data_IF_742664819257
#
_entry.id   IF_742664819257
#
_cell.length_a   1.000
_cell.length_b   1.000
_cell.length_c   1.000
_cell.angle_alpha   90.00
_cell.angle_beta   90.00
_cell.angle_gamma   90.00
#
_symmetry.space_group_name_H-M   'P 1'
#
loop_
_entity.id
_entity.type
_entity.pdbx_description
1 polymer ?
#
# COMPACT_ATOMS: atom_id res chain seq x y z
N UNK A 1 -28.17 -26.68 -127.68
CA UNK A 1 -28.19 -27.95 -127.53
C UNK A 1 -27.16 -28.83 -126.43
N UNK A 2 -27.44 -28.57 -125.06
CA UNK A 2 -25.88 -29.03 -124.72
C UNK A 2 -26.07 -30.48 -124.17
N UNK A 3 -24.74 -31.10 -124.75
CA UNK A 3 -24.76 -32.89 -125.13
C UNK A 3 -25.00 -33.28 -123.56
N UNK A 4 -26.46 -34.01 -123.45
CA UNK A 4 -26.84 -34.50 -122.14
C UNK A 4 -26.01 -35.85 -121.55
N UNK A 5 -24.57 -35.74 -122.09
CA UNK A 5 -24.17 -37.34 -122.03
C UNK A 5 -22.78 -36.98 -121.24
N UNK A 6 -22.07 -35.97 -121.17
CA UNK A 6 -20.78 -35.97 -120.53
C UNK A 6 -21.04 -35.24 -118.76
N UNK A 7 -21.29 -36.44 -117.67
CA UNK A 7 -21.23 -36.49 -116.81
C UNK A 7 -19.69 -35.96 -116.20
N UNK A 8 -19.84 -34.77 -115.54
CA UNK A 8 -18.70 -34.10 -114.72
C UNK A 8 -17.76 -35.43 -114.22
N UNK A 9 -16.56 -34.80 -113.78
CA UNK A 9 -15.45 -35.68 -112.64
C UNK A 9 -16.30 -35.96 -111.33
N UNK A 10 -16.65 -34.86 -110.95
CA UNK A 10 -17.43 -34.43 -109.82
C UNK A 10 -19.01 -35.69 -109.24
N UNK A 11 -19.68 -35.34 -110.36
CA UNK A 11 -20.88 -36.16 -110.62
C UNK A 11 -20.79 -37.65 -110.47
N UNK A 12 -19.53 -38.12 -111.27
CA UNK A 12 -19.01 -39.82 -111.43
C UNK A 12 -18.28 -39.79 -109.75
N UNK A 13 -17.73 -39.08 -108.99
CA UNK A 13 -17.37 -39.30 -107.90
C UNK A 13 -18.74 -39.67 -106.54
N UNK A 14 -19.56 -38.58 -106.95
CA UNK A 14 -20.78 -38.78 -106.34
C UNK A 14 -21.53 -40.08 -106.16
N UNK A 15 -21.58 -40.58 -107.97
CA UNK A 15 -22.25 -42.04 -108.00
C UNK A 15 -21.27 -42.96 -107.74
N UNK A 16 -20.45 -42.94 -107.42
CA UNK A 16 -19.12 -44.36 -106.98
C UNK A 16 -19.49 -44.50 -105.45
N UNK A 17 -19.92 -43.26 -104.75
CA UNK A 17 -19.94 -43.25 -103.17
C UNK A 17 -21.09 -43.68 -103.17
N UNK A 18 -22.65 -43.37 -103.39
CA UNK A 18 -24.02 -43.99 -103.05
C UNK A 18 -23.96 -45.31 -103.84
N UNK A 19 -22.82 -45.70 -104.67
CA UNK A 19 -23.23 -47.29 -104.98
C UNK A 19 -22.15 -47.75 -104.26
N UNK A 20 -21.32 -47.47 -103.24
CA UNK A 20 -20.36 -48.08 -102.71
C UNK A 20 -21.04 -48.30 -100.87
N UNK A 21 -21.94 -46.69 -100.89
CA UNK A 21 -22.71 -47.30 -99.48
C UNK A 21 -24.13 -48.51 -99.55
N UNK A 22 -24.23 -48.26 -100.80
CA UNK A 22 -25.50 -49.38 -101.07
C UNK A 22 -24.63 -50.97 -101.44
N UNK A 23 -23.45 -51.02 -101.24
CA UNK A 23 -22.66 -52.00 -101.00
C UNK A 23 -22.85 -52.78 -102.36
N UNK A 24 -22.83 -52.28 -103.78
CA UNK A 24 -22.38 -52.93 -104.38
C UNK A 24 -20.76 -53.11 -105.18
N UNK A 25 -20.92 -54.30 -106.08
CA UNK A 25 -19.63 -55.09 -106.37
C UNK A 25 -18.81 -54.34 -107.45
N UNK A 26 -17.57 -54.38 -106.93
CA UNK A 26 -16.48 -53.39 -108.18
C UNK A 26 -16.72 -53.64 -109.45
N UNK A 27 -17.21 -54.49 -110.14
CA UNK A 27 -17.44 -54.47 -111.34
C UNK A 27 -18.79 -53.91 -111.83
N UNK A 28 -19.35 -54.14 -110.84
CA UNK A 28 -20.63 -53.39 -111.31
C UNK A 28 -20.95 -51.67 -111.56
N UNK A 29 -20.34 -50.92 -110.22
CA UNK A 29 -19.34 -49.89 -109.90
C UNK A 29 -18.92 -49.16 -111.38
N UNK A 30 -17.63 -50.03 -111.82
CA UNK A 30 -17.06 -50.01 -112.97
C UNK A 30 -17.95 -49.45 -114.22
N UNK A 31 -19.54 -50.60 -114.24
CA UNK A 31 -19.78 -50.51 -116.09
C UNK A 31 -21.06 -49.36 -115.50
N UNK A 32 -21.65 -48.96 -114.31
CA UNK A 32 -22.28 -48.18 -114.26
C UNK A 32 -21.92 -46.85 -114.03
N UNK A 33 -20.91 -46.18 -113.33
CA UNK A 33 -20.27 -44.97 -113.21
C UNK A 33 -19.24 -44.73 -114.48
N UNK A 34 -18.89 -45.74 -114.79
CA UNK A 34 -17.83 -45.65 -116.41
C UNK A 34 -16.69 -45.47 -115.56
N UNK A 35 -15.96 -45.60 -114.54
CA UNK A 35 -14.69 -45.33 -114.16
C UNK A 35 -13.95 -46.47 -113.65
N UNK A 36 -12.82 -46.14 -113.88
CA UNK A 36 -11.77 -47.72 -113.38
C UNK A 36 -11.32 -48.01 -112.06
N UNK A 37 -11.26 -49.26 -112.37
CA UNK A 37 -11.00 -49.77 -110.78
C UNK A 37 -10.25 -48.76 -110.05
N UNK A 38 -9.16 -48.26 -110.15
CA UNK A 38 -7.99 -47.68 -110.03
C UNK A 38 -8.99 -46.02 -108.82
N UNK A 39 -9.55 -45.94 -109.86
CA UNK A 39 -10.32 -44.32 -109.66
C UNK A 39 -11.30 -44.76 -108.36
N UNK A 40 -12.46 -46.05 -108.70
CA UNK A 40 -12.62 -46.28 -107.32
C UNK A 40 -12.08 -46.54 -105.79
N UNK A 41 -10.64 -47.22 -105.89
CA UNK A 41 -10.05 -47.36 -104.85
C UNK A 41 -9.13 -46.05 -104.48
N UNK A 42 -9.27 -44.77 -105.14
CA UNK A 42 -8.86 -43.41 -104.92
C UNK A 42 -10.18 -42.86 -104.74
N UNK A 43 -10.68 -43.19 -104.82
CA UNK A 43 -12.95 -42.15 -104.32
C UNK A 43 -12.79 -42.88 -103.18
N UNK A 44 -12.49 -44.73 -102.77
CA UNK A 44 -12.98 -44.57 -101.48
C UNK A 44 -11.81 -44.31 -100.14
N UNK A 45 -11.21 -44.42 -100.84
CA UNK A 45 -9.59 -43.84 -99.76
C UNK A 45 -10.43 -42.51 -99.42
N UNK A 46 -9.75 -41.47 -100.39
CA UNK A 46 -10.17 -40.51 -100.29
C UNK A 46 -11.86 -39.84 -99.03
N UNK A 47 -12.83 -40.93 -99.41
CA UNK A 47 -13.78 -40.68 -98.34
C UNK A 47 -13.43 -42.13 -97.25
N UNK A 48 -13.32 -43.07 -97.19
CA UNK A 48 -13.64 -43.71 -96.01
C UNK A 48 -12.51 -43.61 -95.11
N UNK A 49 -10.95 -42.50 -95.16
CA UNK A 49 -10.47 -41.55 -94.38
C UNK A 49 -9.30 -43.05 -93.37
N UNK A 50 -9.08 -43.93 -94.61
CA UNK A 50 -8.35 -45.06 -94.10
C UNK A 50 -6.80 -44.84 -94.48
N UNK A 51 -6.31 -43.57 -93.58
CA UNK A 51 -4.90 -43.67 -93.02
C UNK A 51 -4.89 -43.63 -91.76
N UNK A 52 -5.04 -44.46 -90.78
CA UNK A 52 -5.07 -44.61 -89.42
C UNK A 52 -5.02 -46.34 -89.11
N UNK A 53 -3.92 -47.26 -89.35
CA UNK A 53 -3.84 -48.00 -88.84
C UNK A 53 -2.46 -47.98 -87.66
N UNK A 54 -3.39 -47.76 -86.27
CA UNK A 54 -2.87 -47.93 -85.32
C UNK A 54 -3.89 -48.05 -84.01
N UNK A 55 -3.72 -49.07 -83.56
CA UNK A 55 -3.93 -49.94 -81.95
C UNK A 55 -5.44 -49.88 -81.02
N UNK A 56 -5.49 -50.66 -81.22
CA UNK A 56 -6.65 -51.23 -80.51
C UNK A 56 -5.80 -50.53 -78.96
N UNK A 57 -6.49 -50.25 -78.18
CA UNK A 57 -6.35 -49.41 -77.00
C UNK A 57 -5.38 -49.77 -75.86
N UNK A 58 -4.16 -50.39 -75.59
CA UNK A 58 -3.33 -50.66 -74.78
C UNK A 58 -3.65 -49.56 -73.89
N UNK A 59 -4.37 -49.66 -72.75
CA UNK A 59 -4.51 -48.61 -71.48
C UNK A 59 -3.22 -48.55 -70.98
N UNK A 60 -3.03 -47.36 -70.90
CA UNK A 60 -1.50 -46.83 -70.12
C UNK A 60 -1.58 -47.57 -68.38
N UNK A 61 -0.08 -48.09 -68.11
CA UNK A 61 0.38 -48.25 -67.21
C UNK A 61 -0.05 -47.53 -65.91
N UNK A 62 -0.21 -46.45 -66.35
CA UNK A 62 -1.01 -45.41 -65.18
C UNK A 62 -2.38 -45.23 -65.26
N UNK A 63 -3.34 -45.93 -65.77
CA UNK A 63 -4.26 -46.21 -65.97
C UNK A 63 -4.58 -47.44 -65.38
N UNK A 64 -4.02 -48.51 -65.69
CA UNK A 64 -3.67 -49.48 -64.82
C UNK A 64 -4.15 -49.51 -63.22
N UNK A 65 -2.86 -48.71 -63.23
CA UNK A 65 -2.56 -48.82 -61.70
C UNK A 65 -3.88 -47.36 -60.84
N UNK A 66 -4.26 -46.56 -61.69
CA UNK A 66 -5.14 -45.88 -60.66
C UNK A 66 -6.44 -47.36 -61.28
N UNK A 67 -6.93 -48.05 -61.90
CA UNK A 67 -7.55 -49.06 -61.44
C UNK A 67 -7.80 -49.80 -60.47
N UNK A 68 -6.49 -50.14 -60.31
CA UNK A 68 -5.97 -51.19 -58.63
C UNK A 68 -6.19 -50.30 -57.82
N UNK A 69 -5.74 -49.06 -57.67
CA UNK A 69 -5.62 -48.29 -56.48
C UNK A 69 -7.34 -47.68 -55.90
N UNK A 70 -8.35 -48.19 -56.96
CA UNK A 70 -9.76 -48.14 -56.96
C UNK A 70 -9.96 -49.48 -56.68
N UNK A 71 -9.33 -50.32 -56.78
CA UNK A 71 -10.02 -52.26 -56.38
C UNK A 71 -9.24 -51.93 -54.82
N UNK A 72 -8.75 -51.22 -54.01
CA UNK A 72 -8.19 -51.20 -52.35
C UNK A 72 -6.70 -52.18 -52.65
N UNK A 73 -5.58 -51.99 -53.82
CA UNK A 73 -4.54 -52.70 -53.82
C UNK A 73 -3.34 -51.82 -52.97
N UNK A 74 -2.44 -52.12 -52.92
CA UNK A 74 -1.67 -51.49 -51.97
C UNK A 74 -0.21 -51.08 -53.33
N UNK A 75 0.62 -50.00 -52.66
CA UNK A 75 1.38 -49.37 -53.56
C UNK A 75 2.65 -50.54 -53.72
N UNK A 76 2.84 -51.42 -53.03
CA UNK A 76 3.54 -52.32 -53.28
C UNK A 76 3.60 -52.86 -54.46
N UNK A 77 2.13 -53.90 -54.08
CA UNK A 77 1.62 -54.93 -55.00
C UNK A 77 1.49 -54.30 -56.16
N UNK A 78 1.03 -53.06 -56.17
CA UNK A 78 0.96 -52.58 -57.55
C UNK A 78 1.84 -52.57 -58.81
N UNK A 79 3.44 -52.01 -57.54
CA UNK A 79 4.34 -51.59 -57.47
C UNK A 79 4.90 -52.81 -59.07
N UNK A 80 4.78 -54.36 -58.02
CA UNK A 80 4.92 -55.71 -58.50
C UNK A 80 4.33 -55.85 -59.40
N UNK A 81 3.04 -55.69 -59.88
CA UNK A 81 2.32 -56.13 -60.55
C UNK A 81 2.16 -55.43 -62.19
N UNK A 82 2.87 -54.23 -62.28
CA UNK A 82 2.68 -53.73 -63.22
C UNK A 82 4.13 -53.22 -63.72
N UNK A 83 5.35 -53.44 -62.92
CA UNK A 83 6.59 -53.26 -63.11
C UNK A 83 6.93 -52.03 -63.17
N UNK A 84 6.44 -51.06 -62.13
CA UNK A 84 6.65 -49.75 -61.78
C UNK A 84 7.61 -49.71 -60.91
N UNK A 85 8.35 -48.14 -61.10
CA UNK A 85 9.22 -47.56 -59.63
C UNK A 85 8.50 -47.51 -59.25
N UNK A 86 8.54 -47.34 -57.28
CA UNK A 86 8.06 -47.05 -55.94
C UNK A 86 7.46 -45.81 -56.34
N UNK A 87 8.64 -45.05 -56.40
CA UNK A 87 8.22 -43.09 -56.87
C UNK A 87 7.35 -42.71 -57.86
N UNK A 88 7.03 -43.50 -58.76
CA UNK A 88 6.17 -43.41 -60.26
C UNK A 88 4.97 -43.78 -59.57
N UNK A 89 4.87 -44.74 -58.45
CA UNK A 89 3.46 -45.38 -57.83
C UNK A 89 3.53 -44.80 -56.80
N UNK A 90 3.80 -43.69 -56.40
CA UNK A 90 3.63 -42.73 -55.22
C UNK A 90 3.07 -42.17 -56.07
N UNK A 91 3.69 -41.02 -57.04
CA UNK A 91 3.01 -39.87 -57.54
C UNK A 91 1.62 -40.64 -58.27
N UNK A 92 1.65 -41.92 -58.64
CA UNK A 92 0.00 -42.13 -59.36
C UNK A 92 -1.09 -42.23 -57.77
N UNK A 93 -0.56 -42.79 -56.67
CA UNK A 93 -1.43 -42.67 -55.87
C UNK A 93 -1.81 -41.44 -55.29
N UNK A 94 -0.68 -40.68 -55.41
CA UNK A 94 -1.09 -39.16 -55.03
C UNK A 94 -2.45 -38.50 -56.43
N UNK A 95 -2.10 -38.82 -57.33
CA UNK A 95 -2.93 -38.25 -58.45
C UNK A 95 -4.55 -38.84 -57.99
N UNK A 96 -4.37 -40.39 -57.58
CA UNK A 96 -5.65 -40.88 -57.35
C UNK A 96 -6.32 -40.45 -56.43
N UNK A 97 -5.62 -40.18 -55.31
CA UNK A 97 -5.73 -39.49 -53.92
C UNK A 97 -6.90 -38.01 -54.48
N UNK A 98 -6.07 -36.91 -55.37
CA UNK A 98 -6.89 -35.98 -55.99
C UNK A 98 -8.24 -36.12 -56.36
N UNK A 99 -7.74 -37.21 -57.61
CA UNK A 99 -9.56 -37.64 -57.82
C UNK A 99 -9.97 -38.41 -57.48
N UNK A 100 -10.14 -39.10 -56.01
CA UNK A 100 -11.28 -39.43 -55.30
C UNK A 100 -12.07 -38.16 -54.25
N UNK A 101 -10.84 -37.08 -54.37
CA UNK A 101 -11.34 -35.92 -53.68
C UNK A 101 -11.26 -35.66 -51.71
N UNK A 102 -9.90 -36.71 -51.93
CA UNK A 102 -9.73 -36.26 -50.68
C UNK A 102 -8.50 -35.07 -50.66
N UNK A 103 -8.84 -34.16 -51.52
CA UNK A 103 -8.12 -32.83 -51.98
C UNK A 103 -7.76 -32.27 -50.56
N UNK A 104 -8.68 -32.14 -49.48
CA UNK A 104 -8.56 -31.28 -48.61
C UNK A 104 -7.74 -32.13 -47.53
N UNK A 105 -8.01 -33.54 -47.18
CA UNK A 105 -6.94 -34.42 -46.47
C UNK A 105 -5.27 -34.24 -47.61
N UNK A 106 -5.14 -34.37 -48.25
CA UNK A 106 -3.66 -34.00 -49.46
C UNK A 106 -3.44 -32.80 -48.93
N UNK A 107 -4.34 -31.75 -48.72
CA UNK A 107 -4.23 -30.70 -48.57
C UNK A 107 -3.51 -30.17 -47.54
N UNK A 108 -4.33 -31.11 -45.72
CA UNK A 108 -4.00 -30.85 -44.96
C UNK A 108 -2.99 -31.77 -44.33
N UNK A 109 -2.13 -32.59 -44.99
CA UNK A 109 -1.15 -33.05 -44.84
C UNK A 109 -0.18 -32.61 -45.44
N UNK A 110 -0.43 -32.19 -46.31
CA UNK A 110 0.96 -31.04 -47.21
C UNK A 110 1.17 -29.94 -46.50
N UNK A 111 -0.25 -29.04 -45.12
CA UNK A 111 0.15 -28.02 -45.02
C UNK A 111 1.09 -28.81 -43.49
N UNK A 112 0.95 -29.58 -42.75
CA UNK A 112 1.87 -30.51 -41.92
C UNK A 112 3.12 -31.23 -42.21
N UNK A 113 3.27 -30.77 -43.52
CA UNK A 113 4.58 -31.71 -43.55
C UNK A 113 4.86 -32.84 -43.68
N UNK A 114 3.20 -34.01 -43.33
CA UNK A 114 3.43 -34.87 -43.46
C UNK A 114 4.01 -35.46 -41.72
N UNK A 115 3.92 -34.92 -40.69
CA UNK A 115 4.10 -35.29 -39.34
C UNK A 115 2.26 -35.03 -38.93
N UNK A 116 1.88 -36.07 -38.42
CA UNK A 116 0.54 -36.59 -38.48
C UNK A 116 0.33 -36.49 -36.68
N UNK A 117 1.99 -36.54 -35.95
CA UNK A 117 2.20 -36.52 -34.84
C UNK A 117 1.11 -35.83 -33.66
N UNK A 118 0.86 -34.48 -33.89
CA UNK A 118 0.39 -32.97 -33.31
C UNK A 118 -1.14 -34.01 -33.64
N UNK A 119 -2.05 -34.07 -34.79
CA UNK A 119 -3.00 -34.56 -34.91
C UNK A 119 -3.46 -35.62 -34.26
N UNK A 120 -2.72 -36.90 -34.62
CA UNK A 120 -3.18 -37.73 -33.32
C UNK A 120 -2.93 -37.44 -32.02
N UNK A 121 -2.18 -36.61 -31.31
CA UNK A 121 -2.57 -36.30 -30.23
C UNK A 121 -3.71 -35.50 -29.77
N UNK A 122 -4.39 -34.26 -30.85
CA UNK A 122 -5.40 -33.83 -30.19
C UNK A 122 -6.52 -34.78 -30.12
N UNK A 123 -6.72 -35.63 -31.44
CA UNK A 123 -7.77 -36.57 -31.63
C UNK A 123 -8.10 -37.42 -30.00
N UNK A 124 -6.06 -38.01 -29.79
CA UNK A 124 -6.14 -38.68 -28.30
C UNK A 124 -6.54 -37.60 -27.09
N UNK A 125 -6.37 -36.70 -27.31
CA UNK A 125 -6.75 -35.96 -26.07
C UNK A 125 -8.55 -35.14 -25.94
N UNK A 126 -8.84 -35.22 -27.42
CA UNK A 126 -10.71 -35.23 -27.48
C UNK A 126 -11.24 -36.66 -27.13
N UNK A 127 -10.72 -37.98 -27.53
CA UNK A 127 -11.03 -38.97 -26.83
C UNK A 127 -10.97 -39.15 -25.48
N UNK A 128 -9.94 -38.96 -24.55
CA UNK A 128 -10.15 -39.07 -23.34
C UNK A 128 -10.65 -37.75 -22.04
N UNK A 129 -10.85 -36.75 -23.42
CA UNK A 129 -11.78 -35.80 -22.10
C UNK A 129 -13.27 -35.96 -22.57
N UNK A 130 -14.07 -36.97 -23.76
CA UNK A 130 -14.74 -37.15 -24.17
C UNK A 130 -15.05 -36.05 -24.92
N UNK A 131 -14.41 -35.00 -25.67
CA UNK A 131 -14.83 -34.06 -26.37
C UNK A 131 -15.02 -33.78 -27.85
N UNK A 132 -16.16 -33.28 -28.22
CA UNK A 132 -16.54 -33.49 -29.69
C UNK A 132 -15.58 -32.38 -30.48
N UNK A 133 -15.77 -32.10 -31.80
CA UNK A 133 -15.26 -31.18 -32.76
C UNK A 133 -15.49 -29.67 -32.29
N UNK A 134 -16.60 -29.45 -32.34
CA UNK A 134 -17.36 -28.14 -31.79
C UNK A 134 -16.64 -27.51 -30.81
N UNK A 135 -16.78 -28.65 -29.51
CA UNK A 135 -16.39 -28.22 -28.29
C UNK A 135 -14.70 -27.97 -27.93
N UNK A 136 -13.96 -28.44 -28.91
CA UNK A 136 -12.45 -27.87 -29.10
C UNK A 136 -12.43 -26.24 -30.20
N UNK A 137 -13.11 -26.64 -31.33
CA UNK A 137 -13.20 -25.48 -32.19
C UNK A 137 -13.43 -24.05 -31.01
N UNK A 138 -14.20 -23.90 -30.15
CA UNK A 138 -14.80 -23.38 -29.12
C UNK A 138 -13.82 -23.29 -28.20
N UNK A 139 -13.27 -24.12 -27.62
CA UNK A 139 -11.65 -24.31 -26.74
C UNK A 139 -10.41 -23.08 -27.46
N UNK A 140 -10.22 -23.43 -28.87
CA UNK A 140 -9.20 -22.62 -29.30
C UNK A 140 -9.57 -21.20 -30.10
N UNK A 141 -11.29 -21.20 -30.04
CA UNK A 141 -11.45 -19.88 -30.15
C UNK A 141 -11.21 -18.58 -29.16
N UNK A 142 -11.04 -19.33 -27.64
CA UNK A 142 -10.78 -18.56 -26.89
C UNK A 142 -9.17 -19.08 -26.36
N UNK A 143 -8.75 -19.96 -26.49
CA UNK A 143 -7.09 -20.38 -26.37
C UNK A 143 -6.02 -19.12 -26.27
N UNK A 144 -6.28 -18.49 -27.34
CA UNK A 144 -5.41 -17.08 -27.22
C UNK A 144 -5.50 -15.91 -26.02
N UNK A 145 -6.35 -16.27 -25.81
CA UNK A 145 -6.78 -15.40 -24.42
C UNK A 145 -7.34 -15.63 -22.94
N UNK A 146 -6.72 -16.86 -23.09
CA UNK A 146 -6.17 -18.15 -21.62
C UNK A 146 -5.38 -16.94 -20.80
N UNK A 147 -4.44 -17.05 -21.30
CA UNK A 147 -3.39 -16.81 -20.32
C UNK A 147 -3.23 -14.98 -20.22
N UNK A 148 -4.05 -14.08 -21.02
CA UNK A 148 -3.92 -12.99 -20.59
C UNK A 148 -5.30 -13.03 -19.01
N UNK A 149 -6.45 -13.64 -19.66
CA UNK A 149 -7.77 -13.71 -18.29
C UNK A 149 -6.58 -14.16 -17.20
N UNK A 150 -5.74 -15.12 -17.16
CA UNK A 150 -5.23 -15.59 -16.30
C UNK A 150 -4.37 -14.74 -15.36
N UNK A 151 -3.85 -13.89 -16.23
CA UNK A 151 -2.72 -12.69 -15.61
C UNK A 151 -3.79 -11.99 -14.84
N UNK A 152 -4.95 -11.63 -16.08
CA UNK A 152 -5.72 -10.34 -15.20
C UNK A 152 -6.58 -10.93 -13.94
N UNK A 153 -6.99 -12.66 -13.71
CA UNK A 153 -6.84 -13.28 -12.67
C UNK A 153 -6.10 -12.55 -11.21
N UNK A 154 -4.87 -13.36 -11.81
CA UNK A 154 -3.56 -13.12 -10.61
C UNK A 154 -3.61 -11.22 -10.27
N UNK A 155 -3.46 -10.91 -11.25
CA UNK A 155 -3.79 -9.04 -11.02
C UNK A 155 -4.42 -8.44 -9.70
N UNK A 156 -5.94 -9.13 -10.15
CA UNK A 156 -6.94 -8.61 -9.42
C UNK A 156 -6.93 -9.35 -8.23
N UNK A 157 -6.81 -10.43 -7.67
CA UNK A 157 -6.48 -11.44 -6.62
C UNK A 157 -5.42 -11.27 -5.18
N UNK A 158 -4.42 -10.82 -6.50
CA UNK A 158 -3.61 -9.73 -5.70
C UNK A 158 -3.77 -8.55 -5.04
N UNK A 159 -4.54 -7.78 -6.37
CA UNK A 159 -4.97 -6.53 -5.05
C UNK A 159 -6.32 -6.83 -3.87
N UNK A 160 -7.66 -7.35 -4.41
CA UNK A 160 -8.08 -8.12 -3.28
C UNK A 160 -7.26 -8.56 -2.18
N UNK A 161 -6.29 -9.17 -2.30
CA UNK A 161 -5.15 -9.59 -0.97
C UNK A 161 -4.66 -8.35 -0.46
N UNK A 162 -4.05 -7.05 -1.12
CA UNK A 162 -3.94 -6.03 -0.82
C UNK A 162 -4.69 -5.34 -0.35
N UNK A 163 -5.93 -4.94 -0.55
CA UNK A 163 -7.23 -4.25 0.07
C UNK A 163 -7.29 -4.60 1.35
N UNK A 164 -7.57 -6.06 1.67
CA UNK A 164 -7.86 -6.90 2.22
C UNK A 164 -7.35 -6.21 3.76
N UNK A 165 -5.45 -6.82 3.05
CA UNK A 165 -4.57 -6.21 4.22
C UNK A 165 -4.63 -5.06 4.91
N UNK A 166 -4.76 -4.08 3.14
CA UNK A 166 -4.85 -2.61 4.01
C UNK A 166 -5.89 -2.11 4.89
N UNK A 167 -7.28 -2.87 4.68
CA UNK A 167 -8.36 -3.00 5.80
C UNK A 167 -7.88 -3.43 7.08
N UNK A 168 -7.47 -4.52 7.27
CA UNK A 168 -7.13 -5.31 8.58
C UNK A 168 -6.05 -3.83 9.25
N UNK A 169 -4.64 -2.91 8.55
CA UNK A 169 -4.41 -2.83 9.24
C UNK A 169 -5.07 -1.34 9.41
N UNK A 170 -5.98 -0.58 8.96
CA UNK A 170 -6.47 0.63 9.58
C UNK A 170 -7.50 0.21 10.50
N UNK A 171 -8.06 -0.89 10.44
CA UNK A 171 -9.02 -1.35 11.97
C UNK A 171 -8.48 -1.36 12.90
N UNK A 172 -7.07 -1.87 12.65
CA UNK A 172 -6.29 -2.08 13.78
C UNK A 172 -5.57 -0.43 14.45
N UNK A 173 -5.19 0.08 13.71
CA UNK A 173 -4.99 2.30 14.06
C UNK A 173 -6.17 2.65 14.31
N UNK A 174 -7.24 2.08 13.92
CA UNK A 174 -8.38 2.25 14.40
C UNK A 174 -8.83 2.32 16.11
N UNK A 175 -8.58 0.54 16.22
CA UNK A 175 -8.54 0.42 17.34
C UNK A 175 -7.65 0.71 18.32
N UNK A 176 -6.58 1.06 17.84
CA UNK A 176 -5.76 1.88 18.72
C UNK A 176 -6.29 2.82 19.20
N UNK A 177 -6.38 4.24 18.52
CA UNK A 177 -6.57 5.40 18.84
C UNK A 177 -8.31 5.34 19.81
N UNK A 178 -8.66 4.02 19.72
CA UNK A 178 -10.24 4.21 20.28
C UNK A 178 -9.86 4.45 21.42
N UNK A 179 -8.94 2.65 22.14
CA UNK A 179 -7.87 2.93 23.18
C UNK A 179 -7.40 4.08 23.87
N UNK A 180 -7.06 4.95 22.88
CA UNK A 180 -5.87 6.20 23.06
C UNK A 180 -7.19 6.92 23.99
N UNK A 181 -8.46 6.96 23.60
CA UNK A 181 -9.07 7.90 23.72
C UNK A 181 -9.55 7.61 24.50
N UNK A 182 -9.80 6.72 25.20
CA UNK A 182 -10.65 6.17 26.38
C UNK A 182 -9.72 6.18 27.68
N UNK A 183 -8.37 6.13 27.18
CA UNK A 183 -7.13 6.20 27.95
C UNK A 183 -7.07 7.82 28.44
N UNK A 184 -7.14 8.93 27.86
CA UNK A 184 -7.40 10.15 27.90
C UNK A 184 -8.57 10.00 29.07
N UNK A 185 -9.98 9.99 28.21
CA UNK A 185 -11.29 10.55 28.89
C UNK A 185 -10.98 9.60 30.21
N UNK A 186 -10.07 8.87 30.94
CA UNK A 186 -10.03 8.21 32.36
C UNK A 186 -9.26 8.87 33.30
N UNK A 187 -8.50 9.27 32.32
CA UNK A 187 -7.49 10.54 33.09
C UNK A 187 -7.59 11.82 33.23
N UNK A 188 -8.53 12.52 32.08
CA UNK A 188 -9.54 13.50 32.49
C UNK A 188 -10.32 13.46 33.44
N UNK A 189 -10.84 12.39 33.83
CA UNK A 189 -12.21 12.11 34.99
C UNK A 189 -11.32 12.21 36.07
N UNK A 190 -10.29 11.26 35.99
CA UNK A 190 -9.04 11.67 37.48
C UNK A 190 -9.14 13.38 37.87
N UNK A 191 -8.65 13.75 36.74
CA UNK A 191 -7.86 15.05 37.05
C UNK A 191 -9.12 15.93 37.43
N UNK A 192 -10.56 15.96 36.80
CA UNK A 192 -11.54 16.54 37.51
C UNK A 192 -12.03 15.52 38.80
N UNK A 193 -12.09 14.59 39.29
CA UNK A 193 -11.99 14.57 40.43
C UNK A 193 -11.50 15.15 41.55
N UNK A 194 -10.02 14.97 40.99
CA UNK A 194 -8.71 15.78 42.09
C UNK A 194 -9.13 17.07 42.28
N UNK A 195 -9.26 17.83 41.23
CA UNK A 195 -10.17 19.44 41.43
C UNK A 195 -11.17 19.75 41.71
N UNK A 196 -11.86 18.62 42.25
CA UNK A 196 -13.32 18.59 42.78
C UNK A 196 -12.55 18.77 44.31
N UNK A 197 -12.06 17.29 44.61
CA UNK A 197 -11.25 17.46 45.95
C UNK A 197 -10.73 18.84 46.48
N UNK A 198 -10.02 19.49 45.84
CA UNK A 198 -9.30 20.83 46.17
C UNK A 198 -10.16 21.76 46.01
N UNK A 199 -11.28 21.87 45.47
CA UNK A 199 -12.32 23.09 45.72
C UNK A 199 -12.75 22.75 46.67
N UNK A 200 -13.64 21.86 47.21
CA UNK A 200 -13.68 21.04 48.75
C UNK A 200 -12.88 21.81 49.78
N UNK A 201 -11.58 21.27 49.62
CA UNK A 201 -10.85 21.73 50.31
C UNK A 201 -10.80 23.30 50.93
N UNK A 202 -10.96 24.18 49.47
CA UNK A 202 -10.47 25.34 49.49
C UNK A 202 -11.83 25.93 50.07
N UNK A 203 -13.32 25.52 50.01
CA UNK A 203 -14.49 25.86 50.65
C UNK A 203 -14.41 25.71 51.74
N UNK A 204 -13.80 24.92 52.51
CA UNK A 204 -13.69 24.71 53.98
C UNK A 204 -12.33 25.67 54.54
N UNK A 205 -11.74 25.90 53.84
CA UNK A 205 -10.46 27.01 54.38
C UNK A 205 -11.04 28.56 54.37
N UNK A 206 -11.99 28.69 53.84
CA UNK A 206 -12.69 29.95 53.39
C UNK A 206 -13.34 30.25 54.39
N UNK A 207 -14.20 28.96 54.96
CA UNK A 207 -14.82 29.04 56.14
C UNK A 207 -13.82 29.01 57.64
N UNK A 208 -13.18 28.55 57.37
CA UNK A 208 -12.26 28.58 58.87
C UNK A 208 -11.70 30.24 58.83
N UNK A 209 -11.02 30.85 57.46
CA UNK A 209 -11.16 32.12 57.47
C UNK A 209 -11.58 33.17 57.68
N UNK A 210 -13.03 33.31 57.67
CA UNK A 210 -14.24 33.97 57.91
C UNK A 210 -14.64 33.36 59.44
N UNK A 211 -14.34 32.83 59.98
CA UNK A 211 -14.47 32.25 61.09
C UNK A 211 -13.36 32.99 62.13
N UNK A 212 -12.62 32.61 61.79
CA UNK A 212 -10.88 33.60 62.31
C UNK A 212 -10.83 35.14 62.06
N UNK A 213 -11.32 35.34 60.45
CA UNK A 213 -12.13 37.11 61.11
C UNK A 213 -13.24 37.35 61.43
N UNK A 214 -13.74 36.49 61.94
CA UNK A 214 -15.01 37.43 62.88
C UNK A 214 -14.70 37.26 64.37
N UNK A 215 -13.87 35.95 64.74
CA UNK A 215 -13.38 36.15 65.96
C UNK A 215 -12.25 37.44 66.18
N UNK A 216 -11.33 37.84 64.98
CA UNK A 216 -10.66 38.82 65.27
C UNK A 216 -11.27 40.12 65.86
N UNK A 217 -12.50 39.99 64.83
CA UNK A 217 -13.41 41.57 65.15
C UNK A 217 -14.26 41.25 66.39
N UNK A 218 -14.88 40.37 66.29
CA UNK A 218 -15.03 39.95 67.72
C UNK A 218 -14.24 40.13 69.53
N UNK A 219 -13.49 40.14 69.15
CA UNK A 219 -11.65 39.97 70.35
C UNK A 219 -11.08 41.63 70.54
N UNK A 220 -11.23 42.38 68.63
CA UNK A 220 -10.72 44.09 69.25
C UNK A 220 -12.12 44.58 69.63
N UNK A 221 -13.00 44.36 69.46
CA UNK A 221 -14.58 44.96 70.24
C UNK A 221 -14.68 44.69 71.57
N UNK A 222 -14.25 43.60 71.83
CA UNK A 222 -14.76 43.29 73.40
C UNK A 222 -13.72 44.41 74.15
N UNK A 223 -14.60 44.58 75.33
CA UNK A 223 -14.06 45.71 76.56
C UNK A 223 -12.98 45.02 77.16
N UNK A 224 -12.64 43.98 77.21
CA UNK A 224 -11.34 42.59 78.02
C UNK A 224 -10.23 43.98 77.05
N UNK A 225 -10.13 43.67 75.89
CA UNK A 225 -8.93 44.14 74.83
C UNK A 225 -8.66 45.31 75.12
N UNK A 226 -9.75 46.00 75.20
CA UNK A 226 -9.67 47.63 75.26
C UNK A 226 -9.29 47.86 76.73
N UNK A 227 -9.51 47.09 77.94
CA UNK A 227 -9.33 47.30 79.13
C UNK A 227 -7.45 46.82 79.24
N UNK A 228 -7.27 46.14 78.49
CA UNK A 228 -5.48 45.00 78.74
C UNK A 228 -4.40 46.20 77.84
N UNK A 229 -4.98 46.09 77.19
CA UNK A 229 -4.46 47.58 76.24
C UNK A 229 -4.19 48.68 77.01
N UNK A 230 -5.39 49.51 77.43
CA UNK A 230 -5.24 50.76 78.11
C UNK A 230 -4.23 50.77 79.40
N UNK A 231 -4.47 49.72 80.05
CA UNK A 231 -3.33 49.04 81.20
C UNK A 231 -2.07 48.99 81.31
N UNK A 232 -1.79 47.83 79.97
CA UNK A 232 -0.76 47.96 79.28
C UNK A 232 0.17 49.29 79.15
N UNK A 233 -0.48 50.22 78.33
CA UNK A 233 0.12 51.39 77.88
C UNK A 233 -0.12 52.54 79.13
N UNK A 234 -0.62 51.94 80.10
CA UNK A 234 -0.55 53.39 81.72
C UNK A 234 0.57 52.58 82.19
N UNK A 235 0.86 51.36 81.93
CA UNK A 235 2.00 50.62 82.95
C UNK A 235 3.32 50.98 82.35
N UNK A 236 3.39 51.06 81.04
CA UNK A 236 4.89 51.47 80.77
C UNK A 236 4.85 52.82 80.45
N UNK A 237 3.90 53.07 79.98
CA UNK A 237 4.01 55.44 80.60
C UNK A 237 4.40 55.49 81.73
N UNK A 238 4.08 54.79 83.16
CA UNK A 238 4.47 54.25 84.52
C UNK A 238 5.95 54.06 84.46
N UNK A 239 6.33 52.88 83.93
CA UNK A 239 7.64 52.56 83.55
C UNK A 239 8.68 53.52 82.86
N UNK A 240 8.40 54.29 81.51
CA UNK A 240 8.94 55.53 80.78
C UNK A 240 9.34 56.71 82.04
N UNK A 241 8.65 56.99 82.47
CA UNK A 241 8.13 57.98 83.81
C UNK A 241 9.38 57.88 84.87
N UNK A 242 9.15 56.35 85.90
CA UNK A 242 9.56 56.14 86.99
C UNK A 242 11.42 56.07 86.63
N UNK A 243 11.76 55.58 85.39
CA UNK A 243 13.42 55.49 84.88
C UNK A 243 13.37 55.69 83.52
N UNK A 244 13.38 57.23 83.09
CA UNK A 244 13.71 57.74 81.81
C UNK A 244 15.01 57.05 81.48
N UNK A 245 15.86 57.11 81.87
CA UNK A 245 17.66 56.54 82.01
C UNK A 245 17.69 55.60 81.77
N UNK A 246 17.19 54.29 81.82
CA UNK A 246 16.92 53.07 81.94
C UNK A 246 16.05 53.02 80.52
N UNK A 247 15.31 53.51 80.28
CA UNK A 247 14.66 53.48 78.89
C UNK A 247 15.56 54.14 78.12
N UNK A 248 15.98 54.75 78.54
CA UNK A 248 17.00 55.81 77.19
C UNK A 248 17.98 54.62 77.04
N UNK A 249 18.68 54.03 77.91
CA UNK A 249 19.59 52.86 77.67
C UNK A 249 19.44 51.86 77.04
N UNK A 250 18.18 51.47 77.53
CA UNK A 250 17.68 50.08 76.64
C UNK A 250 17.25 50.48 75.09
N UNK A 251 16.75 51.44 74.95
CA UNK A 251 16.05 51.37 73.64
C UNK A 251 17.50 51.69 72.81
N UNK A 252 18.57 52.79 73.31
CA UNK A 252 19.89 52.87 72.70
C UNK A 252 20.67 51.75 72.85
N UNK A 253 20.62 50.94 73.42
CA UNK A 253 21.62 49.30 73.55
C UNK A 253 20.78 48.84 72.18
N UNK A 254 19.71 48.61 72.29
CA UNK A 254 18.61 47.71 71.26
C UNK A 254 18.94 48.38 70.25
N UNK A 255 18.92 49.91 69.49
CA UNK A 255 19.07 50.22 68.55
C UNK A 255 20.75 50.06 68.02
N UNK A 256 21.74 49.97 68.90
CA UNK A 256 22.84 49.85 68.77
C UNK A 256 22.92 48.65 68.09
N UNK A 257 22.32 47.38 68.96
CA UNK A 257 22.60 46.28 68.46
C UNK A 257 22.18 45.98 67.02
N UNK A 258 21.19 46.78 66.77
CA UNK A 258 20.60 46.48 65.47
C UNK A 258 21.61 47.17 64.30
N UNK A 259 22.13 48.31 65.25
CA UNK A 259 23.15 48.94 63.83
C UNK A 259 24.38 48.16 63.42
N UNK A 260 24.77 47.90 64.34
CA UNK A 260 26.12 46.75 64.76
C UNK A 260 26.04 45.18 64.13
N UNK A 261 25.32 44.96 64.44
CA UNK A 261 24.65 43.26 63.72
C UNK A 261 23.92 43.58 62.80
N UNK A 262 24.25 43.52 61.36
CA UNK A 262 22.86 43.38 60.48
C UNK A 262 21.92 41.96 60.41
N UNK A 263 22.68 40.53 60.70
CA UNK A 263 22.05 39.76 61.33
C UNK A 263 20.99 39.34 61.40
N UNK A 264 20.74 40.68 62.68
CA UNK A 264 19.75 41.17 63.84
C UNK A 264 18.89 41.62 63.00
N UNK A 265 18.81 42.40 61.85
CA UNK A 265 17.94 43.44 61.15
C UNK A 265 17.08 42.78 60.84
N UNK A 266 17.00 42.22 60.04
CA UNK A 266 16.04 40.67 59.13
C UNK A 266 15.86 40.07 60.82
N UNK A 267 16.31 39.53 61.67
CA UNK A 267 15.22 39.07 62.54
C UNK A 267 14.37 40.50 63.78
N UNK A 268 14.83 41.26 63.72
CA UNK A 268 13.77 42.58 64.04
C UNK A 268 12.49 42.77 62.97
N UNK A 269 13.23 42.87 61.91
CA UNK A 269 12.19 43.31 60.97
C UNK A 269 10.71 41.95 60.72
N UNK A 270 11.43 40.47 61.02
CA UNK A 270 10.72 39.59 60.91
C UNK A 270 9.94 39.66 62.37
N UNK A 271 10.40 40.10 63.32
CA UNK A 271 9.47 40.52 64.74
C UNK A 271 8.43 41.34 64.32
N UNK A 272 8.89 42.12 63.85
CA UNK A 272 7.47 43.56 63.60
C UNK A 272 6.33 43.69 62.26
N UNK A 273 7.26 42.53 61.54
CA UNK A 273 6.18 42.50 60.25
C UNK A 273 5.53 41.09 60.39
N UNK A 274 5.62 40.34 61.70
CA UNK A 274 4.78 39.02 62.05
C UNK A 274 3.68 39.45 62.72
N UNK A 275 3.02 40.76 62.92
CA UNK A 275 2.14 40.98 63.43
C UNK A 275 0.47 40.09 63.46
N UNK A 276 0.35 39.29 62.26
CA UNK A 276 -0.77 38.37 62.40
C UNK A 276 -1.09 37.15 62.90
N UNK A 277 0.00 36.91 63.60
CA UNK A 277 0.44 35.01 63.87
C UNK A 277 -0.44 34.96 65.38
N UNK A 278 -0.81 33.41 65.54
CA UNK A 278 -1.21 33.17 66.72
C UNK A 278 -0.43 32.97 67.83
N UNK A 279 -0.64 33.45 69.06
CA UNK A 279 0.34 33.02 70.46
C UNK A 279 1.23 31.94 70.48
N UNK A 280 0.93 31.06 69.79
CA UNK A 280 1.34 29.72 70.17
C UNK A 280 2.59 29.82 69.08
N UNK A 281 2.27 30.44 67.85
CA UNK A 281 3.36 30.32 66.89
C UNK A 281 4.81 31.32 67.24
N UNK A 282 4.01 32.54 67.74
CA UNK A 282 5.06 33.05 68.69
C UNK A 282 5.91 32.57 69.78
N UNK A 283 5.22 32.08 70.19
CA UNK A 283 5.76 31.22 71.77
C UNK A 283 6.80 29.79 70.99
N UNK A 284 6.36 29.12 69.87
CA UNK A 284 7.62 28.35 69.58
C UNK A 284 8.45 29.43 69.37
N UNK A 285 8.33 30.30 68.18
CA UNK A 285 9.20 30.83 67.51
C UNK A 285 10.29 31.54 68.68
N UNK A 286 9.71 32.53 69.76
CA UNK A 286 10.52 33.25 71.07
C UNK A 286 11.05 31.67 72.16
N UNK A 287 10.74 30.63 72.37
CA UNK A 287 11.55 29.16 72.90
C UNK A 287 12.69 29.13 71.69
N UNK A 288 12.77 28.78 70.16
CA UNK A 288 13.64 28.35 69.41
C UNK A 288 14.99 29.68 69.35
N UNK A 289 14.63 30.88 69.91
CA UNK A 289 15.44 31.94 69.57
C UNK A 289 16.00 32.81 70.93
N UNK A 290 15.42 32.20 72.23
CA UNK A 290 15.80 32.52 73.72
C UNK A 290 16.96 32.24 73.74
N UNK A 291 18.19 31.75 73.52
CA UNK A 291 18.82 31.29 74.16
C UNK A 291 20.29 32.71 73.26
N UNK A 292 19.86 33.19 71.68
CA UNK A 292 20.49 33.74 71.25
C UNK A 292 20.46 35.12 71.62
N UNK A 293 18.94 35.29 72.18
CA UNK A 293 18.51 36.35 72.65
C UNK A 293 19.00 36.96 74.08
N UNK A 294 19.46 35.67 74.61
CA UNK A 294 20.03 36.09 75.70
C UNK A 294 22.01 36.53 75.97
N UNK A 295 21.79 35.71 74.87
CA UNK A 295 23.30 36.01 74.36
C UNK A 295 23.87 37.23 73.84
N UNK A 296 23.19 37.48 73.14
CA UNK A 296 23.22 38.82 72.51
C UNK A 296 22.50 39.67 73.97
N UNK A 297 22.18 39.70 74.72
CA UNK A 297 21.59 40.88 75.60
C UNK A 297 22.54 40.74 76.78
N UNK A 298 23.41 39.77 77.12
CA UNK A 298 24.69 39.75 77.70
C UNK A 298 25.72 40.26 77.47
N UNK A 299 25.98 39.73 75.60
CA UNK A 299 27.07 40.68 75.46
C UNK A 299 26.97 42.34 75.24
N UNK A 300 25.83 42.60 74.86
CA UNK A 300 25.09 44.03 75.23
C UNK A 300 25.65 44.59 75.92
N UNK A 301 25.04 44.12 77.56
CA UNK A 301 25.39 44.35 78.95
C UNK A 301 26.63 45.01 79.04
N UNK A 302 27.25 43.61 78.79
CA UNK A 302 28.36 43.87 78.90
C UNK A 302 29.57 44.81 78.43
N UNK A 303 29.41 44.73 77.12
CA UNK A 303 30.17 45.68 75.89
C UNK A 303 29.92 47.52 76.65
N UNK A 304 28.32 47.45 77.07
CA UNK A 304 27.92 48.86 77.87
C UNK A 304 28.53 49.11 79.26
N UNK A 305 28.48 47.91 79.71
CA UNK A 305 29.28 48.15 81.12
C UNK A 305 31.00 48.82 81.21
N UNK A 306 31.36 47.69 79.91
CA UNK A 306 32.65 48.28 79.78
C UNK A 306 33.16 49.61 78.87
N UNK A 307 31.90 50.43 78.23
CA UNK A 307 32.31 51.90 78.06
C UNK A 307 31.82 52.48 78.60
N UNK A 308 30.84 52.43 79.58
CA UNK A 308 30.49 53.24 81.12
C UNK A 308 31.69 53.33 81.96
N UNK A 309 32.33 52.03 82.17
CA UNK A 309 33.90 51.67 83.08
C UNK A 309 34.56 53.17 82.20
N UNK A 310 35.12 52.81 81.08
CA UNK A 310 35.87 52.88 79.81
C UNK A 310 36.33 54.84 80.12
N UNK A 311 34.62 55.20 80.20
CA UNK A 311 34.60 56.48 80.28
C UNK A 311 34.69 57.11 81.76
N UNK A 312 34.14 56.66 82.85
CA UNK A 312 34.42 56.81 84.00
C UNK A 312 35.84 56.72 84.37
N UNK A 313 37.01 56.21 83.85
CA UNK A 313 38.33 55.66 84.01
C UNK A 313 38.58 56.58 83.37
N UNK A 314 38.71 57.13 81.92
CA UNK A 314 38.96 58.31 81.56
C UNK A 314 38.83 59.86 81.94
N UNK A 315 37.37 60.18 82.34
CA UNK A 315 37.37 61.27 83.81
C UNK A 315 38.08 60.83 85.16
N UNK A 316 38.36 60.24 85.43
CA UNK A 316 39.14 60.22 86.43
C UNK A 316 40.61 60.14 86.25
N UNK A 317 41.14 59.67 85.41
CA UNK A 317 42.33 59.96 84.40
C UNK A 317 43.08 61.18 84.18
N UNK A 318 41.75 62.10 83.61
CA UNK A 318 41.73 63.59 83.68
C UNK A 318 41.79 64.07 84.36
N UNK A 319 40.97 64.02 85.61
CA UNK A 319 40.93 64.73 86.81
C UNK A 319 42.17 64.46 87.47
N UNK A 320 43.45 63.60 87.72
CA UNK A 320 44.34 63.44 88.21
C UNK A 320 45.36 64.04 86.99
N UNK A 321 45.50 64.19 86.31
CA UNK A 321 46.28 64.50 84.96
C UNK A 321 46.39 66.44 85.72
N UNK A 322 44.68 67.25 86.01
CA UNK A 322 45.02 68.09 86.26
C UNK A 322 45.26 68.76 87.45
N UNK A 323 45.40 67.70 88.81
CA UNK A 323 45.75 67.48 89.90
C UNK A 323 47.45 67.68 90.28
N UNK A 324 48.27 66.57 88.65
CA UNK A 324 49.14 66.68 88.76
C UNK A 324 49.81 68.20 88.25
N UNK A 325 49.17 68.43 87.41
CA UNK A 325 49.69 70.13 87.16
C UNK A 325 49.34 71.33 87.61
N UNK A 326 48.66 71.42 88.86
CA UNK A 326 48.56 72.03 90.14
C UNK A 326 49.43 72.07 90.68
N UNK A 327 49.85 70.84 90.86
CA UNK A 327 51.65 71.06 91.66
C UNK A 327 52.81 71.13 91.33
N UNK A 328 52.45 71.19 89.94
CA UNK A 328 53.78 72.19 88.82
C UNK A 328 53.84 73.22 88.89
N UNK A 329 53.25 74.36 89.18
CA UNK A 329 53.03 75.66 89.01
C UNK A 329 52.90 75.60 90.77
#
# INVERSE_FOLDING_TARGET
MVNAFEQTPEEKEECVLDMLDRRYGWTQICKECHVSPNTISSIKKKFSGDDASKSVSQISKETQALKLFKEGWKPLDIAIELDLEPDFVFQIQKKFYQLIGLDEFNQAYHQINGNLGPFLQIINSMNRFGMNVEQILDAVKYGNALPYLQNHYIKLSNWIRHLESYRYNLHSQLNLMANQIEDYKSSIECYINESEKKRIELSVLDYQIKNMQNFIQDFDNQEGYQRIKKESTNETKSIIKNNPLLMAVTVSSTIEAIRRYPNNQQFFYDLSARQGYSALSQGIWMRSHTTQLLQLSEQVQTEIAEQITNVIMNNIRDRNDELQTSQMK
#
